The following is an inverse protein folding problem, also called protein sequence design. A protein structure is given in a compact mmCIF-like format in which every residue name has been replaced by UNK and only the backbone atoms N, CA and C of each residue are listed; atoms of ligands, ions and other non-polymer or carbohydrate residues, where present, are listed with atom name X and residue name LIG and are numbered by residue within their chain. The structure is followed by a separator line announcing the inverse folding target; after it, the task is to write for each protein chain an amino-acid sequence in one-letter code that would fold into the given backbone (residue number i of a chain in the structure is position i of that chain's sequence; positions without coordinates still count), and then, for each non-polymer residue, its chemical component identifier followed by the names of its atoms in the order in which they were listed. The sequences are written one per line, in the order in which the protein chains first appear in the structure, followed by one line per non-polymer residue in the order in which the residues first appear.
data_IF_563669856300
#
_entry.id   IF_563669856300
#
_cell.length_a   1.000
_cell.length_b   1.000
_cell.length_c   1.000
_cell.angle_alpha   90.00
_cell.angle_beta   90.00
_cell.angle_gamma   90.00
#
_symmetry.space_group_name_H-M   'P 1'
#
loop_
_entity.id
_entity.type
_entity.pdbx_description
1 polymer ?
#
# COMPACT_ATOMS: atom_id res chain seq x y z
N UNK A 1 5.63 -14.33 11.09
CA UNK A 1 7.24 -13.06 11.25
C UNK A 1 6.62 -11.82 11.24
N UNK A 2 6.73 -11.29 12.12
CA UNK A 2 6.54 -9.58 11.78
C UNK A 2 7.39 -9.06 10.58
N UNK A 3 6.91 -8.14 10.08
CA UNK A 3 7.89 -7.37 8.92
C UNK A 3 8.04 -6.35 9.67
N UNK A 4 9.24 -5.39 10.38
CA UNK A 4 9.04 -4.20 10.49
C UNK A 4 9.26 -3.54 9.56
N UNK A 5 8.29 -2.93 9.17
CA UNK A 5 8.52 -1.27 8.39
C UNK A 5 8.41 -0.29 9.05
N UNK A 6 9.69 0.96 8.63
CA UNK A 6 9.66 1.80 9.55
C UNK A 6 9.33 3.14 8.27
N UNK A 7 9.23 3.97 8.61
CA UNK A 7 8.31 5.00 7.57
C UNK A 7 8.93 6.37 7.80
N UNK A 8 8.65 7.31 7.27
CA UNK A 8 8.99 8.29 8.04
C UNK A 8 10.46 8.98 7.11
N UNK A 9 10.07 10.49 7.38
CA UNK A 9 11.14 11.46 6.62
C UNK A 9 12.86 11.04 7.03
N UNK A 10 13.81 10.82 6.38
CA UNK A 10 15.28 10.63 6.79
C UNK A 10 15.15 9.66 7.26
N UNK A 11 14.46 8.08 6.68
CA UNK A 11 14.72 6.77 7.24
C UNK A 11 16.02 6.50 6.68
N UNK A 12 16.66 5.36 7.43
CA UNK A 12 18.10 5.16 7.04
C UNK A 12 18.67 4.02 5.36
N UNK A 13 19.37 4.17 4.92
CA UNK A 13 19.86 3.19 3.95
C UNK A 13 19.20 2.12 3.81
N UNK A 14 19.75 1.17 4.81
CA UNK A 14 19.65 -0.40 5.34
C UNK A 14 17.56 -0.46 5.50
N UNK A 15 17.37 0.98 6.27
CA UNK A 15 15.90 0.74 6.17
C UNK A 15 15.24 0.50 4.75
N UNK A 16 15.44 1.40 4.18
CA UNK A 16 14.71 1.58 2.89
C UNK A 16 15.17 0.09 1.71
N UNK A 17 16.36 -0.21 1.82
CA UNK A 17 16.41 -1.26 1.47
C UNK A 17 15.72 -2.55 1.70
N UNK A 18 15.39 -2.50 2.96
CA UNK A 18 14.81 -3.52 3.81
C UNK A 18 13.04 -3.23 3.44
N UNK A 19 12.97 -2.29 3.49
CA UNK A 19 11.73 -1.55 3.42
C UNK A 19 10.82 -2.16 1.20
N UNK A 20 12.30 -1.88 0.62
CA UNK A 20 12.07 -2.62 -0.62
C UNK A 20 12.13 -3.65 -1.09
N UNK A 21 13.14 -4.34 -0.46
CA UNK A 21 12.57 -5.89 -0.15
C UNK A 21 11.30 -6.69 -0.24
N UNK A 22 10.75 -6.40 1.12
CA UNK A 22 9.28 -6.18 1.65
C UNK A 22 8.07 -5.95 0.72
N UNK A 23 8.42 -4.84 -0.05
CA UNK A 23 7.92 -4.29 -1.02
C UNK A 23 7.92 -5.32 -2.37
N UNK A 24 8.65 -5.95 -3.04
CA UNK A 24 8.95 -6.66 -3.87
C UNK A 24 8.31 -8.01 -3.50
N UNK A 25 8.30 -8.59 -2.40
CA UNK A 25 7.76 -9.61 -1.90
C UNK A 25 5.73 -9.52 -1.73
N UNK A 26 5.53 -8.68 -1.56
CA UNK A 26 4.12 -8.24 -1.20
C UNK A 26 3.41 -7.82 -2.61
N UNK A 27 3.94 -6.95 -3.41
CA UNK A 27 3.63 -6.29 -4.79
C UNK A 27 2.96 -7.13 -5.56
N UNK A 28 3.27 -8.98 -5.61
CA UNK A 28 2.63 -9.39 -6.28
C UNK A 28 1.18 -9.69 -6.70
N UNK A 29 0.70 -9.47 -4.79
CA UNK A 29 -0.15 -10.27 -4.05
C UNK A 29 -1.10 -8.96 -4.37
N UNK A 30 -0.83 -8.03 -5.07
CA UNK A 30 -1.60 -7.21 -5.13
C UNK A 30 -2.28 -6.41 -6.54
N UNK A 31 -3.87 -6.02 -6.85
CA UNK A 31 -4.57 -5.99 -7.79
C UNK A 31 -4.98 -4.43 -8.32
N UNK A 32 -4.93 -3.88 -9.02
CA UNK A 32 -5.66 -2.93 -9.22
C UNK A 32 -7.00 -3.14 -9.91
N UNK A 33 -7.71 -2.24 -9.60
CA UNK A 33 -9.47 -2.82 -9.68
C UNK A 33 -9.91 -1.61 -10.77
N UNK A 34 -9.41 -1.34 -11.95
CA UNK A 34 -10.02 -0.33 -12.57
C UNK A 34 -11.43 0.06 -12.92
N UNK A 35 -11.68 0.72 -12.69
CA UNK A 35 -13.35 1.13 -12.66
C UNK A 35 -14.46 0.70 -11.21
N UNK A 36 -13.28 0.55 -10.67
CA UNK A 36 -14.10 -0.34 -9.53
C UNK A 36 -14.63 -1.67 -9.66
N UNK A 37 -14.36 -2.35 -10.70
CA UNK A 37 -14.63 -3.41 -11.26
C UNK A 37 -14.37 -4.92 -9.85
N UNK A 38 -14.59 -5.26 -9.01
CA UNK A 38 -13.48 -6.02 -8.17
C UNK A 38 -14.42 -6.94 -7.91
N UNK A 39 -15.87 -7.32 -8.65
CA UNK A 39 -16.43 -8.62 -8.68
C UNK A 39 -15.95 -9.89 -9.04
N UNK A 40 -15.03 -9.64 -9.98
CA UNK A 40 -14.18 -11.05 -10.38
C UNK A 40 -13.79 -12.05 -9.67
N UNK A 41 -13.97 -13.26 -9.82
CA UNK A 41 -13.36 -14.52 -8.75
C UNK A 41 -11.96 -14.35 -8.85
N UNK A 42 -11.70 -14.00 -10.20
CA UNK A 42 -9.67 -14.23 -10.10
C UNK A 42 -9.05 -13.28 -9.06
N UNK A 43 -9.80 -12.18 -8.81
CA UNK A 43 -9.52 -11.17 -7.80
C UNK A 43 -9.95 -11.57 -6.55
N UNK A 44 -10.06 -12.66 -6.34
CA UNK A 44 -10.04 -13.29 -4.72
C UNK A 44 -9.09 -13.31 -3.94
N UNK A 45 -8.19 -13.51 -4.76
CA UNK A 45 -6.73 -13.99 -4.15
C UNK A 45 -5.69 -12.83 -4.53
N UNK A 46 -6.60 -11.72 -4.35
CA UNK A 46 -5.60 -10.42 -4.57
C UNK A 46 -6.07 -9.60 -3.06
N UNK A 47 -5.11 -8.88 -2.68
CA UNK A 47 -5.11 -7.09 -1.81
C UNK A 47 -5.69 -6.37 -3.34
N UNK A 48 -7.48 -6.22 -3.43
CA UNK A 48 -7.81 -5.59 -4.84
C UNK A 48 -7.81 -4.12 -4.08
N UNK A 49 -7.16 -2.98 -5.06
CA UNK A 49 -7.41 -1.57 -4.41
C UNK A 49 -8.13 -0.89 -5.93
N UNK A 50 -8.07 0.31 -5.60
CA UNK A 50 -8.16 1.10 -6.46
C UNK A 50 -7.91 2.52 -5.90
N UNK A 51 -7.86 3.80 -7.38
CA UNK A 51 -7.23 4.68 -7.36
C UNK A 51 -8.63 5.65 -6.81
N UNK A 52 -8.52 6.84 -5.98
CA UNK A 52 -8.95 8.00 -6.17
C UNK A 52 -8.93 9.08 -6.31
N UNK A 53 -7.60 9.11 -7.09
CA UNK A 53 -6.78 9.86 -7.19
C UNK A 53 -6.09 10.94 -6.08
N UNK A 54 -5.76 11.90 -6.71
CA UNK A 54 -4.34 13.10 -5.74
C UNK A 54 -5.11 14.21 -5.26
N UNK A 55 -4.67 13.97 -4.17
CA UNK A 55 -5.31 15.45 -3.02
C UNK A 55 -4.00 16.50 -3.14
N UNK A 56 -4.08 17.32 -2.26
CA UNK A 56 -2.95 18.32 -1.86
C UNK A 56 -1.88 17.13 -1.08
N UNK A 57 -0.66 17.19 -2.25
CA UNK A 57 0.62 16.50 -1.71
C UNK A 57 0.21 15.14 -1.10
N UNK A 58 -0.40 14.96 -1.63
CA UNK A 58 -1.17 13.08 -1.04
C UNK A 58 -2.02 12.52 -2.30
N UNK A 59 -2.01 10.90 -2.15
CA UNK A 59 -2.80 10.27 -3.46
C UNK A 59 -3.49 9.40 -2.80
N UNK A 60 -4.95 9.17 -2.48
CA UNK A 60 -5.51 7.96 -1.92
C UNK A 60 -5.89 6.98 -3.16
N UNK A 61 -6.24 5.90 -2.11
CA UNK A 61 -6.46 4.65 -2.62
C UNK A 61 -7.60 3.90 -1.61
N UNK A 62 -8.26 3.18 -2.48
CA UNK A 62 -9.61 1.97 -1.59
C UNK A 62 -9.00 0.90 -1.49
N UNK A 63 -8.94 0.28 -0.81
CA UNK A 63 -8.69 -1.30 -0.24
C UNK A 63 -9.79 -2.19 -0.02
N UNK A 64 -10.61 -2.65 -0.81
CA UNK A 64 -11.35 -3.61 -1.36
C UNK A 64 -11.67 -4.67 -0.95
N UNK A 65 -10.28 -5.68 -0.49
CA UNK A 65 -9.97 -6.87 0.05
C UNK A 65 -8.93 -7.07 0.39
N UNK A 66 -8.29 -7.80 1.23
CA UNK A 66 -7.16 -8.23 2.09
C UNK A 66 -6.97 -9.66 2.64
N UNK A 67 -7.23 -10.68 1.21
CA UNK A 67 -7.20 -11.53 2.19
C UNK A 67 -5.95 -12.51 2.51
N UNK A 68 -4.91 -11.93 2.52
CA UNK A 68 -3.77 -12.58 3.68
C UNK A 68 -3.44 -11.58 4.63
N UNK A 69 -4.52 -10.85 5.12
CA UNK A 69 -4.47 -10.16 6.46
C UNK A 69 -2.97 -9.05 6.60
N UNK A 70 -3.21 -8.55 6.01
CA UNK A 70 -1.49 -7.85 5.56
C UNK A 70 -2.09 -6.51 6.61
N UNK A 71 -0.72 -6.17 7.21
CA UNK A 71 -1.44 -4.78 7.79
C UNK A 71 -1.62 -3.62 7.15
N UNK A 72 -1.45 -2.53 7.73
CA UNK A 72 -1.49 -1.11 7.52
C UNK A 72 -0.53 -0.34 6.95
N UNK A 73 0.58 -0.88 7.48
CA UNK A 73 2.30 -0.53 7.12
C UNK A 73 2.36 -1.07 5.99
N UNK A 74 2.23 -2.48 5.14
CA UNK A 74 2.36 -3.13 4.89
C UNK A 74 2.13 -2.98 3.31
N UNK A 75 0.34 -2.30 3.45
CA UNK A 75 -0.66 -2.25 2.31
C UNK A 75 -0.03 -0.58 1.90
N UNK A 76 0.34 -0.02 2.76
CA UNK A 76 0.39 1.39 2.74
C UNK A 76 2.09 1.68 1.88
N UNK A 77 2.98 1.05 2.52
CA UNK A 77 4.18 0.85 1.45
C UNK A 77 3.97 0.39 0.22
N UNK A 78 3.40 -0.73 -0.20
CA UNK A 78 3.04 -1.22 -1.62
C UNK A 78 2.48 -0.21 -2.34
N UNK A 79 1.31 0.33 -1.66
CA UNK A 79 0.58 1.84 -2.39
C UNK A 79 1.68 2.50 -2.24
N UNK A 80 2.57 2.81 -2.00
CA UNK A 80 3.46 4.48 -1.96
C UNK A 80 4.60 3.56 -3.02
N UNK A 81 4.66 3.13 -3.13
CA UNK A 81 5.82 2.24 -4.41
C UNK A 81 6.96 1.59 -3.38
N UNK A 82 7.10 1.63 -2.47
CA UNK A 82 8.01 0.82 -1.57
C UNK A 82 9.06 1.69 -0.74
N UNK A 83 8.65 3.49 -0.79
CA UNK A 83 9.32 3.91 -0.03
C UNK A 83 8.80 4.47 1.26
N UNK A 84 7.21 5.13 1.63
CA UNK A 84 6.58 5.12 2.59
C UNK A 84 7.66 6.28 3.23
N UNK A 85 8.10 7.69 2.44
CA UNK A 85 8.70 8.61 3.16
C UNK A 85 8.02 9.67 3.93
N UNK A 86 6.90 9.99 4.07
CA UNK A 86 6.20 10.77 4.71
C UNK A 86 5.35 9.75 5.47
N UNK A 87 4.34 8.75 4.99
CA UNK A 87 3.73 8.34 5.25
C UNK A 87 2.55 8.45 5.09
N UNK A 88 1.50 7.72 5.90
CA UNK A 88 0.30 7.74 5.33
C UNK A 88 -0.90 7.79 6.74
N UNK A 89 -2.34 8.16 5.91
CA UNK A 89 -3.29 7.70 7.34
C UNK A 89 -4.50 7.18 6.72
N UNK A 90 -4.93 6.07 7.43
CA UNK A 90 -6.17 5.11 6.85
C UNK A 90 -7.07 5.73 7.46
N UNK A 91 -8.42 5.55 6.81
CA UNK A 91 -10.23 5.53 7.62
C UNK A 91 -10.72 5.12 6.33
N UNK A 92 -11.39 3.87 7.65
CA UNK A 92 -12.17 2.81 6.86
C UNK A 92 -11.09 2.00 6.15
N UNK A 93 -11.55 1.71 4.67
CA UNK A 93 -10.71 1.48 3.68
C UNK A 93 -10.30 2.51 2.83
N UNK A 94 -10.42 3.67 3.29
CA UNK A 94 -9.19 4.78 2.30
C UNK A 94 -8.08 4.53 2.94
N UNK A 95 -7.28 4.58 1.96
CA UNK A 95 -5.81 4.65 2.36
C UNK A 95 -4.97 6.10 2.00
N UNK A 96 -4.57 7.13 2.76
CA UNK A 96 -4.08 8.15 1.81
C UNK A 96 -2.70 8.51 2.15
N UNK A 97 -1.95 7.77 0.99
CA UNK A 97 -0.60 8.28 1.25
C UNK A 97 0.13 9.84 1.25
N UNK A 98 0.25 9.93 1.65
CA UNK A 98 1.69 11.55 1.67
C UNK A 98 2.55 11.21 0.92
N UNK A 99 3.12 12.40 0.20
CA UNK A 99 3.78 12.37 -1.09
C UNK A 99 4.79 13.51 -1.22
N UNK A 100 4.40 14.38 -0.23
CA UNK A 100 4.97 15.63 -0.61
C UNK A 100 5.30 16.40 1.68
#
# INVERSE_FOLDING_TARGET
MSRKIIYGYGISQEQREINNKIYNELYPLFKYAKNNDYSNEDLSKYVVFSDLGYGYANHSYRVHSNPYNLSDDEIALVLDGGNLCFGYRRNGDVFTIYID
#
